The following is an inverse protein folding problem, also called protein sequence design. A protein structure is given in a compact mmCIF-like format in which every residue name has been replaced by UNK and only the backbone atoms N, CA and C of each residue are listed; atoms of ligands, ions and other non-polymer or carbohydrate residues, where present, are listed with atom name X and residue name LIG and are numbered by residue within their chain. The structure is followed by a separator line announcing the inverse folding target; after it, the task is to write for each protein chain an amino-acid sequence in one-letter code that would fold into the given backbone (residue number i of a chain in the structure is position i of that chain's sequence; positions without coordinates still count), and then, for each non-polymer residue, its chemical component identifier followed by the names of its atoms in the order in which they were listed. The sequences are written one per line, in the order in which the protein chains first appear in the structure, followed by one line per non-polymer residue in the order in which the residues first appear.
data_IF_912417019160
#
_entry.id   IF_912417019160
#
_cell.length_a   1.000
_cell.length_b   1.000
_cell.length_c   1.000
_cell.angle_alpha   90.00
_cell.angle_beta   90.00
_cell.angle_gamma   90.00
#
_symmetry.space_group_name_H-M   'P 1'
#
loop_
_entity.id
_entity.type
_entity.pdbx_description
1 polymer ?
#
# COMPACT_ATOMS: atom_id res chain seq x y z
N UNK A 1 12.91 19.08 5.40
CA UNK A 1 11.59 18.66 5.44
C UNK A 1 11.21 17.49 5.48
N UNK A 2 10.00 17.23 6.44
CA UNK A 2 9.88 15.80 6.63
C UNK A 2 8.19 15.60 6.13
N UNK A 3 8.22 14.83 5.34
CA UNK A 3 6.95 14.71 4.70
C UNK A 3 6.18 13.38 5.20
N UNK A 4 5.26 13.89 6.07
CA UNK A 4 4.14 13.25 6.82
C UNK A 4 2.61 13.37 6.09
N UNK A 5 3.26 13.00 4.91
CA UNK A 5 1.66 12.57 3.61
C UNK A 5 1.59 11.41 3.34
N UNK A 6 0.71 10.85 2.54
CA UNK A 6 0.55 9.36 2.74
C UNK A 6 1.61 8.73 1.13
N UNK A 7 2.55 9.53 1.34
CA UNK A 7 3.90 9.27 -0.01
C UNK A 7 3.58 9.91 -1.31
N UNK A 8 4.89 10.32 -1.71
CA UNK A 8 6.43 9.57 -1.31
C UNK A 8 6.60 10.38 0.09
N UNK A 9 7.76 9.59 0.74
CA UNK A 9 8.31 9.58 2.36
C UNK A 9 9.39 10.32 2.35
N UNK A 10 10.16 10.71 3.36
CA UNK A 10 11.36 10.98 3.75
C UNK A 10 12.15 9.82 3.84
N UNK A 11 13.34 10.27 2.96
CA UNK A 11 14.04 8.90 2.81
C UNK A 11 15.47 9.16 3.82
N UNK A 12 15.57 7.56 4.23
CA UNK A 12 17.57 7.78 4.70
C UNK A 12 18.23 8.64 4.19
N UNK A 13 19.31 8.95 4.38
CA UNK A 13 20.39 9.21 3.47
C UNK A 13 20.84 8.51 2.57
N UNK A 14 21.10 7.19 3.08
CA UNK A 14 21.73 5.63 2.69
C UNK A 14 20.35 5.39 1.45
N UNK A 15 19.45 5.57 1.61
CA UNK A 15 18.31 4.80 0.16
C UNK A 15 18.75 6.31 -0.55
N UNK A 16 18.62 7.49 -0.28
CA UNK A 16 19.20 8.37 -0.96
C UNK A 16 20.45 8.62 -1.93
N UNK A 17 21.58 8.02 -1.14
CA UNK A 17 22.69 7.50 -1.89
C UNK A 17 22.53 6.95 -2.80
N UNK A 18 21.60 5.35 -2.67
CA UNK A 18 21.77 4.38 -3.86
C UNK A 18 21.40 4.86 -5.02
N UNK A 19 20.83 6.61 -5.19
CA UNK A 19 20.13 7.27 -6.73
C UNK A 19 21.66 6.94 -7.44
N UNK A 20 22.73 7.73 -6.61
CA UNK A 20 24.04 7.54 -7.31
C UNK A 20 25.07 6.52 -8.03
N UNK A 21 24.44 5.35 -7.39
CA UNK A 21 25.10 3.99 -8.04
C UNK A 21 25.63 4.12 -9.30
N UNK A 22 27.00 3.20 -9.77
CA UNK A 22 26.72 3.11 -11.38
C UNK A 22 25.80 3.13 -12.24
N UNK A 23 25.62 2.93 -13.43
CA UNK A 23 24.95 3.21 -14.74
C UNK A 23 25.04 0.96 -14.82
N UNK A 24 23.50 1.04 -14.93
CA UNK A 24 23.78 -0.41 -14.97
C UNK A 24 22.67 -0.38 -16.96
N UNK A 25 23.45 -1.41 -17.63
CA UNK A 25 22.46 -1.95 -18.77
C UNK A 25 21.26 -2.82 -18.19
N UNK A 26 19.97 -2.41 -18.22
CA UNK A 26 19.26 -3.95 -18.26
C UNK A 26 19.47 -4.95 -18.71
N UNK A 27 19.98 -5.52 -19.33
CA UNK A 27 19.88 -6.57 -20.18
C UNK A 27 21.61 -7.58 -19.69
N UNK A 28 22.31 -6.90 -18.71
CA UNK A 28 23.36 -7.63 -17.96
C UNK A 28 23.16 -8.33 -16.74
N UNK A 29 23.69 -8.88 -16.24
CA UNK A 29 24.18 -9.80 -15.46
C UNK A 29 23.45 -9.52 -14.32
N UNK A 30 24.62 -7.85 -14.07
CA UNK A 30 24.80 -7.09 -12.65
C UNK A 30 23.10 -6.85 -12.29
N UNK A 31 22.51 -6.29 -13.77
CA UNK A 31 21.31 -5.72 -13.02
C UNK A 31 20.12 -7.12 -13.20
N UNK A 32 20.03 -8.37 -13.76
CA UNK A 32 19.51 -9.25 -13.01
C UNK A 32 19.78 -9.55 -11.92
N UNK A 33 20.88 -9.43 -11.43
CA UNK A 33 21.48 -10.18 -9.97
C UNK A 33 21.10 -8.84 -8.68
N UNK A 34 20.67 -7.39 -9.18
CA UNK A 34 19.81 -6.55 -8.55
C UNK A 34 18.49 -6.77 -8.60
N UNK A 35 18.12 -7.18 -9.62
CA UNK A 35 16.34 -7.85 -9.73
C UNK A 35 16.35 -8.71 -8.98
N UNK A 36 16.69 -9.86 -9.11
CA UNK A 36 17.02 -11.08 -7.94
C UNK A 36 16.73 -10.82 -6.38
N UNK A 37 18.14 -10.08 -6.35
CA UNK A 37 17.90 -9.70 -4.86
C UNK A 37 16.88 -8.63 -4.17
N UNK A 38 16.18 -8.17 -4.82
CA UNK A 38 15.06 -7.23 -5.26
C UNK A 38 13.74 -8.53 -4.79
N UNK A 39 13.59 -9.20 -5.59
CA UNK A 39 12.76 -10.21 -5.32
C UNK A 39 12.49 -11.24 -4.64
N UNK A 40 13.95 -11.66 -4.24
CA UNK A 40 13.91 -12.66 -2.97
C UNK A 40 13.74 -12.08 -1.79
N UNK A 41 14.05 -10.50 -1.36
CA UNK A 41 14.08 -9.97 -0.37
C UNK A 41 12.11 -9.81 -0.10
N UNK A 42 11.73 -9.21 -1.74
CA UNK A 42 10.13 -9.03 -1.45
C UNK A 42 9.13 -10.23 -0.71
N UNK A 43 9.54 -11.48 -1.21
CA UNK A 43 9.14 -12.74 -0.55
C UNK A 43 9.33 -13.44 0.49
N UNK A 44 10.81 -12.59 1.05
CA UNK A 44 11.21 -13.41 2.35
C UNK A 44 10.71 -12.51 3.59
N UNK A 45 9.82 -11.16 3.19
CA UNK A 45 9.60 -9.93 4.18
C UNK A 45 8.37 -10.77 5.18
N UNK A 46 7.62 -11.58 4.49
CA UNK A 46 6.73 -12.37 5.07
C UNK A 46 6.65 -13.76 5.13
N UNK A 47 7.92 -13.97 5.36
CA UNK A 47 8.82 -15.16 5.41
C UNK A 47 7.80 -16.36 4.23
N UNK A 48 7.55 -15.69 3.23
CA UNK A 48 6.75 -16.60 2.23
C UNK A 48 7.72 -17.72 1.18
N UNK A 49 6.93 -18.63 1.04
CA UNK A 49 8.02 -19.92 0.38
C UNK A 49 8.11 -19.69 -1.23
N UNK A 50 9.46 -19.39 -1.79
CA UNK A 50 9.37 -19.30 -3.12
C UNK A 50 9.07 -20.22 -3.93
N UNK A 51 9.11 -21.01 -3.64
CA UNK A 51 8.35 -22.21 -4.77
C UNK A 51 6.73 -22.00 -4.43
N UNK A 52 6.18 -21.34 -3.92
CA UNK A 52 4.87 -21.18 -3.99
C UNK A 52 4.70 -19.49 -3.95
N UNK A 53 5.40 -18.59 -4.11
CA UNK A 53 5.04 -17.46 -4.39
C UNK A 53 6.71 -16.65 -4.91
N UNK A 54 5.82 -15.29 -5.91
CA UNK A 54 7.03 -14.87 -6.68
C UNK A 54 6.27 -13.58 -6.25
N UNK A 55 8.00 -12.58 -6.73
CA UNK A 55 7.38 -11.23 -6.49
C UNK A 55 7.48 -10.97 -7.94
N UNK A 56 6.71 -10.16 -8.27
CA UNK A 56 6.97 -9.55 -9.72
C UNK A 56 7.16 -8.03 -9.91
N UNK A 57 8.29 -7.52 -10.37
CA UNK A 57 8.47 -6.05 -10.57
C UNK A 57 7.95 -5.36 -11.65
N UNK A 58 8.14 -4.24 -11.46
CA UNK A 58 7.56 -3.10 -12.89
C UNK A 58 8.20 -1.72 -12.17
N UNK A 59 8.18 -1.17 -13.34
CA UNK A 59 8.46 0.22 -13.68
C UNK A 59 6.86 1.17 -13.70
N UNK A 60 6.57 1.33 -12.46
CA UNK A 60 5.62 2.38 -12.25
C UNK A 60 5.02 2.80 -10.68
N UNK A 61 3.77 3.40 -10.89
CA UNK A 61 3.12 3.56 -9.05
C UNK A 61 3.03 2.54 -9.05
N UNK A 62 2.50 2.37 -7.63
CA UNK A 62 1.81 1.40 -6.88
C UNK A 62 0.60 0.82 -7.61
N UNK A 63 -0.22 2.09 -8.40
CA UNK A 63 -1.84 1.93 -9.28
C UNK A 63 -0.96 1.16 -10.65
N UNK A 64 -0.56 1.07 -10.72
CA UNK A 64 0.47 0.05 -11.59
C UNK A 64 0.11 -1.11 -11.72
N UNK A 65 0.80 -1.39 -10.56
CA UNK A 65 0.94 -3.12 -9.65
C UNK A 65 -0.71 -3.17 -9.50
N UNK A 66 -1.55 -2.48 -9.04
CA UNK A 66 -2.99 -2.83 -8.49
C UNK A 66 -3.85 -3.00 -10.36
N UNK A 67 -3.41 -2.22 -11.32
CA UNK A 67 -3.92 -2.53 -12.82
C UNK A 67 -3.26 -3.51 -12.95
N UNK A 68 -2.17 -3.95 -12.88
CA UNK A 68 -1.78 -4.99 -13.17
C UNK A 68 -2.30 -6.48 -12.79
N UNK A 69 -2.25 -6.41 -11.36
CA UNK A 69 -2.98 -7.57 -10.70
C UNK A 69 -4.44 -8.04 -11.00
N UNK A 70 -5.41 -6.48 -11.30
CA UNK A 70 -6.78 -7.15 -11.25
C UNK A 70 -6.74 -7.36 -12.88
N UNK A 71 -6.12 -7.00 -13.97
CA UNK A 71 -6.04 -7.27 -14.80
C UNK A 71 -5.73 -8.20 -15.84
N UNK A 72 -4.98 -8.95 -14.82
CA UNK A 72 -4.01 -10.36 -15.15
C UNK A 72 -4.78 -11.38 -14.26
N UNK A 73 -5.26 -11.16 -13.11
CA UNK A 73 -5.88 -12.55 -12.46
C UNK A 73 -7.42 -13.02 -12.30
N UNK A 74 -8.00 -11.97 -12.60
CA UNK A 74 -9.62 -12.00 -12.94
C UNK A 74 -9.69 -12.88 -14.43
N UNK A 75 -9.86 -14.40 -14.29
CA UNK A 75 -10.38 -15.06 -15.39
C UNK A 75 -11.36 -14.19 -16.50
N UNK A 76 -11.39 -14.43 -17.61
CA UNK A 76 -12.02 -14.10 -18.77
C UNK A 76 -13.84 -14.49 -18.12
N UNK A 77 -14.10 -15.69 -18.13
CA UNK A 77 -15.00 -16.22 -17.55
C UNK A 77 -15.68 -15.81 -16.00
N UNK A 78 -14.96 -15.30 -15.21
CA UNK A 78 -14.93 -14.85 -13.85
C UNK A 78 -15.71 -13.44 -13.28
N UNK A 79 -15.92 -13.48 -12.22
CA UNK A 79 -16.29 -11.87 -11.59
C UNK A 79 -15.75 -11.92 -10.86
N UNK A 80 -15.00 -10.38 -10.36
CA UNK A 80 -14.34 -9.74 -9.27
C UNK A 80 -15.90 -9.14 -8.50
N UNK A 81 -15.74 -9.25 -7.55
CA UNK A 81 -16.46 -8.67 -5.99
C UNK A 81 -15.24 -7.21 -5.73
N UNK A 82 -15.97 -6.21 -5.64
CA UNK A 82 -14.92 -5.25 -4.84
C UNK A 82 -15.39 -4.65 -3.84
N UNK A 83 -14.93 -3.81 -2.85
CA UNK A 83 -15.09 -3.73 -1.55
C UNK A 83 -14.54 -2.32 -1.79
N UNK A 84 -15.81 -1.46 -1.77
CA UNK A 84 -15.42 -0.30 -1.54
C UNK A 84 -16.00 0.20 -0.59
N UNK A 85 -14.92 1.79 0.23
CA UNK A 85 -15.21 2.26 1.62
C UNK A 85 -14.11 3.48 1.57
N UNK A 86 -14.02 3.92 0.33
CA UNK A 86 -12.71 5.22 0.04
C UNK A 86 -12.62 4.83 -1.36
N UNK A 87 -11.47 6.32 -2.16
CA UNK A 87 -11.27 6.55 -3.28
C UNK A 87 -10.74 5.57 -4.01
N UNK A 88 -9.64 4.47 -3.13
CA UNK A 88 -8.84 3.47 -3.74
C UNK A 88 -9.85 2.59 -4.11
N UNK A 89 -10.73 1.81 -2.93
CA UNK A 89 -11.73 0.91 -3.85
C UNK A 89 -12.52 1.93 -4.51
N UNK A 90 -13.06 2.52 -5.04
CA UNK A 90 -13.25 3.14 -6.21
C UNK A 90 -12.78 2.98 -7.53
N UNK A 91 -11.13 3.29 -7.19
CA UNK A 91 -10.13 3.30 -8.14
C UNK A 91 -10.21 1.63 -8.95
N UNK A 92 -10.48 0.84 -7.58
CA UNK A 92 -10.66 -0.50 -8.24
C UNK A 92 -11.56 -1.13 -9.55
N UNK A 93 -12.83 -0.38 -9.04
CA UNK A 93 -14.00 -0.23 -9.91
C UNK A 93 -13.89 0.20 -10.98
N UNK A 94 -12.93 1.42 -11.42
CA UNK A 94 -12.52 2.04 -12.30
C UNK A 94 -11.75 1.63 -13.48
N UNK A 95 -10.82 0.60 -13.05
CA UNK A 95 -9.58 0.01 -13.42
C UNK A 95 -10.75 -1.65 -14.20
N UNK A 96 -11.33 -1.71 -13.32
CA UNK A 96 -12.06 -3.08 -13.51
C UNK A 96 -12.99 -2.95 -15.16
N UNK A 97 -13.81 -1.58 -14.89
CA UNK A 97 -14.35 -0.96 -15.77
C UNK A 97 -13.55 -0.70 -17.25
N UNK A 98 -12.61 -0.34 -16.99
CA UNK A 98 -11.79 0.62 -18.28
C UNK A 98 -11.29 -1.10 -18.77
N UNK A 99 -11.16 -2.10 -18.33
CA UNK A 99 -10.47 -3.59 -18.92
C UNK A 99 -11.73 -4.28 -19.03
N UNK A 100 -13.20 -3.65 -18.47
CA UNK A 100 -14.50 -4.62 -19.18
C UNK A 100 -14.30 -5.80 -18.22
N UNK A 101 -13.77 -5.74 -17.18
CA UNK A 101 -14.02 -7.54 -16.27
C UNK A 101 -15.14 -7.09 -16.15
N UNK A 102 -15.97 -8.50 -15.69
CA UNK A 102 -17.03 -8.27 -15.59
C UNK A 102 -16.89 -8.42 -13.55
N UNK A 103 -17.73 -7.31 -13.43
CA UNK A 103 -17.47 -6.97 -11.54
C UNK A 103 -18.82 -6.67 -10.70
N UNK A 104 -18.42 -7.21 -9.67
CA UNK A 104 -19.86 -6.28 -8.69
C UNK A 104 -19.36 -5.35 -7.86
N UNK A 105 -20.08 -4.35 -6.96
CA UNK A 105 -19.45 -3.53 -5.63
C UNK A 105 -20.34 -3.58 -4.66
N UNK A 106 -19.48 -4.10 -3.39
CA UNK A 106 -20.72 -3.58 -2.05
C UNK A 106 -20.06 -2.66 -1.72
N UNK A 107 -20.54 -1.36 -2.09
CA UNK A 107 -20.18 -0.24 -1.49
C UNK A 107 -20.84 0.27 -0.20
N UNK A 108 -19.33 0.82 0.71
CA UNK A 108 -20.02 1.28 2.22
C UNK A 108 -19.76 2.98 2.02
N UNK A 109 -20.20 3.66 2.98
CA UNK A 109 -19.42 4.77 3.04
C UNK A 109 -18.15 5.28 3.64
N UNK A 110 -17.43 6.12 3.53
CA UNK A 110 -16.23 6.52 4.07
C UNK A 110 -16.02 6.31 5.42
N UNK A 111 -15.01 5.80 5.81
CA UNK A 111 -14.65 5.62 7.10
C UNK A 111 -15.53 4.23 8.01
N UNK A 112 -16.39 3.86 7.00
CA UNK A 112 -16.89 2.34 7.57
C UNK A 112 -16.30 1.07 7.32
N UNK A 113 -16.42 0.28 8.36
CA UNK A 113 -15.68 -0.86 8.11
C UNK A 113 -16.58 -1.67 6.80
N UNK A 114 -15.97 -2.55 6.00
CA UNK A 114 -16.48 -3.42 5.48
C UNK A 114 -17.86 -4.43 6.23
N UNK A 115 -19.13 -4.30 5.65
CA UNK A 115 -20.21 -5.15 6.06
C UNK A 115 -19.81 -6.61 5.79
N UNK A 116 -19.38 -7.32 6.55
CA UNK A 116 -18.92 -8.87 6.11
C UNK A 116 -20.30 -9.60 5.77
N UNK A 117 -21.48 -9.41 6.39
CA UNK A 117 -22.61 -10.09 6.01
C UNK A 117 -23.28 -9.69 4.95
N UNK A 118 -22.61 -8.49 4.13
CA UNK A 118 -23.22 -7.88 2.53
C UNK A 118 -22.17 -8.67 1.98
N UNK A 119 -21.09 -8.65 2.50
CA UNK A 119 -20.28 -9.18 1.29
C UNK A 119 -20.22 -10.58 0.87
N UNK A 120 -20.62 -11.90 2.45
CA UNK A 120 -21.25 -12.78 2.19
C UNK A 120 -22.48 -12.99 1.58
N UNK A 121 -23.43 -12.40 1.70
CA UNK A 121 -24.58 -12.64 0.86
C UNK A 121 -24.39 -11.90 -0.80
N UNK A 122 -23.76 -11.16 -1.39
CA UNK A 122 -23.04 -10.89 -2.71
C UNK A 122 -22.72 -11.94 -2.88
N UNK A 123 -21.41 -12.77 -2.55
CA UNK A 123 -20.70 -14.03 -2.77
C UNK A 123 -22.05 -15.34 -2.99
N UNK A 124 -22.65 -15.06 -2.40
CA UNK A 124 -23.72 -16.45 -2.14
C UNK A 124 -24.81 -16.02 -3.15
N UNK A 125 -25.28 -14.91 -3.77
CA UNK A 125 -26.27 -14.51 -4.78
C UNK A 125 -25.62 -14.82 -6.14
N UNK A 126 -24.05 -14.70 -6.13
CA UNK A 126 -23.36 -14.60 -7.51
C UNK A 126 -22.18 -15.59 -7.73
N UNK A 127 -22.80 -17.08 -8.06
CA UNK A 127 -22.06 -17.89 -7.97
C UNK A 127 -20.16 -17.77 -9.39
N UNK A 128 -20.49 -17.09 -10.03
CA UNK A 128 -19.39 -16.30 -11.24
C UNK A 128 -18.58 -15.56 -10.43
N UNK A 129 -18.88 -15.04 -9.04
CA UNK A 129 -17.81 -14.05 -8.79
C UNK A 129 -16.49 -15.48 -8.13
N UNK A 130 -15.18 -15.34 -8.62
CA UNK A 130 -13.94 -15.61 -8.64
C UNK A 130 -12.88 -14.95 -7.41
N UNK A 131 -13.10 -13.82 -7.64
CA UNK A 131 -12.29 -13.30 -6.77
C UNK A 131 -12.78 -11.78 -5.92
N UNK A 132 -12.55 -11.34 -5.03
CA UNK A 132 -12.76 -10.04 -4.39
C UNK A 132 -11.62 -9.45 -4.01
N UNK A 133 -11.86 -8.01 -4.58
CA UNK A 133 -10.87 -7.19 -4.15
C UNK A 133 -11.00 -6.15 -3.42
N UNK A 134 -9.74 -5.91 -2.45
CA UNK A 134 -9.98 -4.77 -1.36
C UNK A 134 -8.71 -4.47 -1.13
N UNK A 135 -8.93 -2.86 -0.24
CA UNK A 135 -7.58 -2.31 0.01
C UNK A 135 -7.62 -2.49 1.58
N UNK A 136 -6.16 -2.85 1.76
CA UNK A 136 -6.08 -3.52 2.85
C UNK A 136 -5.86 -2.05 4.26
N UNK A 137 -4.70 -0.87 3.82
CA UNK A 137 -5.19 0.30 4.17
C UNK A 137 -5.70 1.05 3.44
N UNK A 138 -6.68 1.95 3.61
CA UNK A 138 -7.59 2.53 3.07
C UNK A 138 -7.20 4.15 4.07
N UNK A 139 -6.59 4.72 3.24
CA UNK A 139 -5.45 5.84 3.14
C UNK A 139 -5.95 7.39 2.92
N UNK A 140 -7.56 7.41 2.30
CA UNK A 140 -8.58 7.99 2.21
C UNK A 140 -8.98 8.61 3.96
N UNK A 141 -8.83 7.70 4.66
CA UNK A 141 -9.29 7.94 5.92
C UNK A 141 -8.71 6.98 7.29
N UNK A 142 -7.80 6.41 6.95
CA UNK A 142 -6.61 5.90 7.96
C UNK A 142 -7.00 4.64 8.03
N UNK A 143 -8.15 4.41 7.84
CA UNK A 143 -8.87 3.04 7.71
C UNK A 143 -8.11 1.55 7.10
N UNK A 144 -7.71 1.07 8.41
CA UNK A 144 -7.06 -0.93 7.93
C UNK A 144 -8.20 -1.69 7.86
N UNK A 145 -8.58 -2.05 7.01
CA UNK A 145 -9.52 -3.06 6.79
C UNK A 145 -9.10 -4.09 7.36
N UNK A 146 -10.05 -5.00 7.60
CA UNK A 146 -9.92 -6.50 8.50
C UNK A 146 -9.98 -7.69 7.37
N UNK A 147 -8.34 -8.08 6.97
CA UNK A 147 -7.93 -8.93 5.90
C UNK A 147 -8.51 -10.40 6.53
N UNK A 148 -8.47 -10.80 7.55
CA UNK A 148 -8.42 -12.11 8.75
C UNK A 148 -10.00 -12.38 8.47
N UNK A 149 -10.64 -11.41 8.84
CA UNK A 149 -12.23 -11.63 8.85
C UNK A 149 -12.70 -12.05 7.60
N UNK A 150 -12.40 -10.59 6.33
CA UNK A 150 -12.90 -10.94 5.02
C UNK A 150 -11.90 -12.75 4.16
N UNK A 151 -11.05 -13.08 4.66
CA UNK A 151 -10.26 -13.90 4.57
C UNK A 151 -11.23 -14.95 4.85
N UNK A 152 -12.02 -15.35 6.18
CA UNK A 152 -13.20 -16.36 6.38
C UNK A 152 -14.18 -16.66 5.75
N UNK A 153 -15.18 -15.16 5.18
CA UNK A 153 -15.92 -15.37 4.32
C UNK A 153 -15.92 -15.62 2.78
N UNK A 154 -14.24 -15.54 2.37
CA UNK A 154 -13.47 -15.85 0.91
C UNK A 154 -13.76 -17.07 0.93
N UNK A 155 -12.66 -17.63 2.11
CA UNK A 155 -12.35 -19.15 2.24
C UNK A 155 -13.82 -19.95 2.17
N UNK A 156 -14.75 -20.00 2.98
CA UNK A 156 -16.41 -20.55 3.06
C UNK A 156 -16.80 -20.61 1.82
N UNK A 157 -16.66 -19.80 1.09
CA UNK A 157 -17.24 -19.92 -0.68
C UNK A 157 -16.36 -20.22 -1.99
N UNK A 158 -14.73 -20.66 -1.35
CA UNK A 158 -13.64 -20.98 -2.05
C UNK A 158 -13.50 -19.82 -2.91
N UNK A 159 -13.36 -18.31 -2.85
CA UNK A 159 -13.18 -17.42 -3.53
C UNK A 159 -11.98 -16.95 -3.54
N UNK A 160 -11.22 -16.12 -4.19
CA UNK A 160 -9.72 -15.64 -3.98
C UNK A 160 -9.93 -14.20 -3.99
N UNK A 161 -8.48 -13.61 -2.95
CA UNK A 161 -8.59 -12.12 -2.58
C UNK A 161 -7.21 -11.84 -3.37
N UNK A 162 -7.95 -10.92 -4.07
CA UNK A 162 -6.82 -9.88 -4.82
C UNK A 162 -6.61 -8.64 -3.57
N UNK A 163 -5.83 -8.57 -3.08
CA UNK A 163 -5.39 -7.77 -1.93
C UNK A 163 -4.42 -6.03 -2.68
N UNK A 164 -5.00 -4.48 -2.37
CA UNK A 164 -4.14 -3.71 -2.58
C UNK A 164 -3.44 -3.54 -1.08
N UNK A 165 -2.17 -3.92 -1.31
CA UNK A 165 -1.29 -3.68 0.06
C UNK A 165 -0.69 -2.21 -0.38
N UNK A 166 -0.94 -1.29 -1.43
CA UNK A 166 0.22 -0.53 -1.66
C UNK A 166 0.53 0.56 -0.73
N UNK A 167 0.33 0.68 0.40
CA UNK A 167 -0.09 1.67 1.81
C UNK A 167 0.31 0.75 3.35
N UNK A 168 0.36 -0.33 3.18
CA UNK A 168 0.40 -1.49 4.28
C UNK A 168 1.40 -1.93 4.11
N UNK A 169 1.80 -2.91 2.97
CA UNK A 169 2.49 -3.75 2.74
C UNK A 169 4.20 -3.42 3.11
N UNK A 170 4.66 -4.27 4.34
CA UNK A 170 6.25 -3.76 4.41
C UNK A 170 5.62 -3.17 6.43
N UNK A 171 4.31 -2.64 6.80
CA UNK A 171 4.52 -2.56 7.86
C UNK A 171 3.13 -3.08 8.81
N UNK A 172 2.14 -3.60 7.64
CA UNK A 172 1.08 -3.82 8.84
C UNK A 172 0.92 -5.22 8.21
N UNK A 173 0.54 -6.27 9.56
CA UNK A 173 0.65 -7.60 9.26
C UNK A 173 -0.81 -8.27 7.87
N UNK A 174 -0.07 -8.61 6.65
CA UNK A 174 -0.79 -9.55 6.22
C UNK A 174 -0.74 -10.57 5.97
N UNK A 175 -1.54 -12.04 6.76
CA UNK A 175 -1.23 -13.33 6.60
C UNK A 175 -1.85 -14.02 5.57
N UNK A 176 -0.96 -14.26 4.93
CA UNK A 176 -0.68 -15.00 3.61
C UNK A 176 -0.57 -16.76 3.71
N UNK A 177 -0.70 -17.17 5.09
CA UNK A 177 -1.16 -18.26 5.47
C UNK A 177 -2.12 -18.95 5.11
N UNK A 178 -3.09 -17.69 5.81
CA UNK A 178 -4.80 -18.23 5.69
C UNK A 178 -4.90 -18.92 4.27
N UNK A 179 -4.16 -18.60 2.92
CA UNK A 179 -4.59 -19.77 1.55
C UNK A 179 -5.58 -18.74 1.13
N UNK A 180 -6.52 -17.75 1.42
CA UNK A 180 -7.17 -17.08 0.47
C UNK A 180 -6.74 -16.02 -0.42
N UNK A 181 -5.26 -15.41 -0.06
CA UNK A 181 -4.80 -14.20 -0.60
C UNK A 181 -4.03 -15.17 -1.79
N UNK A 182 -4.49 -14.48 -2.93
CA UNK A 182 -3.93 -14.99 -4.32
C UNK A 182 -2.85 -13.65 -4.67
N UNK A 183 -2.77 -12.70 -4.35
CA UNK A 183 -2.03 -11.11 -4.49
C UNK A 183 -1.55 -10.19 -3.74
N UNK A 184 -0.93 -9.77 -4.02
CA UNK A 184 -0.83 -8.13 -3.00
C UNK A 184 -0.23 -7.30 -3.71
N UNK A 185 -0.63 -6.54 -4.77
CA UNK A 185 -0.39 -5.27 -5.40
C UNK A 185 0.68 -4.09 -3.65
N UNK A 186 1.35 -3.99 -4.42
CA UNK A 186 2.20 -2.75 -3.42
C UNK A 186 3.30 -2.16 -3.71
N UNK A 187 4.18 -1.41 -3.33
CA UNK A 187 5.05 0.10 -3.98
C UNK A 187 6.00 -0.08 -3.27
N UNK A 188 7.12 0.94 -3.83
CA UNK A 188 8.47 1.16 -3.45
C UNK A 188 8.14 2.63 -2.17
N UNK A 189 7.82 3.03 -2.98
CA UNK A 189 7.79 4.65 -2.07
C UNK A 189 6.46 5.08 -0.99
N UNK A 190 6.40 3.69 -0.33
CA UNK A 190 5.52 3.81 0.93
C UNK A 190 6.01 3.17 1.98
N UNK A 191 5.36 2.18 2.69
CA UNK A 191 6.18 1.59 3.74
C UNK A 191 7.78 0.98 3.80
N UNK A 192 8.10 0.62 2.77
CA UNK A 192 9.51 -0.14 2.40
C UNK A 192 10.55 1.04 2.20
N UNK A 193 10.02 2.67 1.99
CA UNK A 193 10.49 3.87 1.96
C UNK A 193 11.77 3.46 1.15
N UNK A 194 11.74 3.23 -0.23
CA UNK A 194 11.96 3.75 -1.38
C UNK A 194 11.70 5.04 -2.30
N UNK A 195 11.68 4.70 -3.74
CA UNK A 195 11.84 6.39 -4.03
C UNK A 195 10.43 5.84 -5.13
N UNK A 196 9.42 6.68 -5.49
CA UNK A 196 8.69 6.55 -6.59
C UNK A 196 9.69 5.78 -7.97
N UNK A 197 8.48 4.61 -8.78
CA UNK A 197 9.18 4.06 -9.87
C UNK A 197 9.68 2.56 -9.83
N UNK A 198 9.15 2.26 -8.78
CA UNK A 198 9.46 0.73 -8.98
C UNK A 198 7.92 0.46 -8.04
N UNK A 199 7.30 -0.58 -8.74
CA UNK A 199 5.87 -1.14 -7.73
C UNK A 199 6.06 -2.78 -8.18
N UNK A 200 5.10 -3.86 -7.22
CA UNK A 200 5.40 -5.06 -7.45
C UNK A 200 4.01 -5.59 -7.04
N UNK A 201 3.99 -6.89 -7.81
CA UNK A 201 2.83 -7.84 -7.11
C UNK A 201 3.52 -8.97 -6.44
N UNK A 202 2.56 -9.33 -5.36
CA UNK A 202 3.39 -10.74 -5.04
C UNK A 202 1.96 -11.45 -5.13
N UNK A 203 2.39 -12.58 -5.74
CA UNK A 203 1.08 -13.24 -6.50
C UNK A 203 2.10 -15.12 -6.02
N UNK A 204 0.69 -15.58 -5.59
CA UNK A 204 1.16 -17.10 -5.99
C UNK A 204 1.13 -17.51 -7.10
N UNK A 205 2.42 -18.71 -7.21
CA UNK A 205 2.65 -19.04 -8.26
C UNK A 205 1.74 -19.92 -9.41
N UNK A 206 0.40 -20.46 -8.57
CA UNK A 206 -0.38 -20.90 -9.27
C UNK A 206 -1.37 -19.94 -9.84
N UNK A 207 -1.78 -19.36 -8.89
CA UNK A 207 -2.41 -17.92 -9.18
C UNK A 207 -1.93 -17.48 -10.27
N UNK A 208 -0.63 -16.78 -10.75
CA UNK A 208 -0.18 -16.73 -11.80
C UNK A 208 0.04 -17.40 -13.02
N UNK A 209 0.04 -19.33 -12.99
CA UNK A 209 -0.21 -19.86 -14.37
C UNK A 209 -1.28 -20.18 -14.79
N UNK A 210 -1.90 -19.86 -14.06
CA UNK A 210 -3.97 -19.67 -14.26
C UNK A 210 -4.27 -18.64 -14.79
N UNK A 211 -3.45 -17.36 -15.23
CA UNK A 211 -3.45 -15.98 -15.22
C UNK A 211 -3.31 -15.66 -16.64
N UNK A 212 -3.98 -14.80 -17.10
CA UNK A 212 -4.09 -14.54 -18.54
C UNK A 212 -4.22 -12.43 -18.70
N UNK A 213 -2.89 -12.24 -18.66
CA UNK A 213 -2.66 -10.47 -18.92
C UNK A 213 -3.21 -9.91 -20.28
N UNK A 214 -4.51 -8.79 -19.69
CA UNK A 214 -5.90 -8.18 -20.67
C UNK A 214 -4.32 -6.79 -20.80
N UNK A 215 -3.89 -7.00 -20.60
CA UNK A 215 -2.69 -5.56 -20.67
C UNK A 215 -0.93 -5.80 -21.54
N UNK A 216 -0.63 -5.45 -21.83
CA UNK A 216 1.05 -5.44 -22.69
C UNK A 216 2.15 -5.35 -21.76
N UNK A 217 2.30 -4.29 -21.74
CA UNK A 217 3.29 -3.31 -21.09
C UNK A 217 3.27 -3.91 -19.38
N UNK A 218 2.01 -3.68 -18.71
CA UNK A 218 1.99 -4.31 -17.12
C UNK A 218 1.31 -5.89 -17.41
N UNK A 219 2.00 -6.35 -18.24
CA UNK A 219 0.92 -7.81 -18.66
C UNK A 219 1.69 -8.82 -17.74
N UNK A 220 1.71 -8.67 -16.04
CA UNK A 220 2.10 -9.55 -14.77
C UNK A 220 2.28 -11.29 -15.48
N UNK A 221 1.98 -12.12 -16.36
CA UNK A 221 2.25 -13.00 -16.64
C UNK A 221 3.99 -13.23 -17.09
N UNK A 222 3.59 -12.04 -18.53
CA UNK A 222 4.93 -11.65 -19.38
C UNK A 222 6.41 -11.08 -18.46
N UNK A 223 5.85 -10.40 -17.32
CA UNK A 223 6.98 -9.83 -16.69
C UNK A 223 7.54 -10.97 -15.68
N UNK A 224 6.60 -12.01 -14.88
CA UNK A 224 6.73 -13.10 -14.26
C UNK A 224 7.88 -13.70 -15.22
N UNK A 225 6.81 -14.87 -16.15
CA UNK A 225 8.03 -15.70 -16.90
C UNK A 225 9.51 -15.42 -17.15
N UNK A 226 9.80 -13.71 -17.64
CA UNK A 226 11.02 -13.20 -18.14
C UNK A 226 11.62 -12.75 -17.15
N UNK A 227 11.30 -12.14 -15.32
CA UNK A 227 12.06 -12.09 -14.76
C UNK A 227 12.61 -13.48 -14.13
N UNK A 228 11.74 -14.70 -14.12
CA UNK A 228 12.19 -16.36 -13.78
C UNK A 228 13.41 -16.48 -14.53
N UNK A 229 13.66 -15.94 -15.76
CA UNK A 229 14.72 -16.55 -16.64
C UNK A 229 15.49 -15.56 -16.58
N UNK A 230 15.63 -14.33 -15.51
CA UNK A 230 16.39 -13.52 -15.68
C UNK A 230 16.60 -12.30 -16.65
N UNK A 231 16.09 -11.72 -16.67
CA UNK A 231 15.38 -10.78 -17.85
C UNK A 231 14.13 -10.05 -17.38
N UNK A 232 14.00 -9.17 -18.67
CA UNK A 232 13.26 -7.73 -18.52
C UNK A 232 12.27 -7.83 -19.61
N UNK A 233 11.11 -7.44 -19.77
CA UNK A 233 10.81 -7.42 -21.42
C UNK A 233 10.77 -5.78 -21.80
N UNK A 234 11.13 -4.69 -20.79
CA UNK A 234 11.64 -3.62 -20.88
C UNK A 234 12.30 -2.85 -20.57
N UNK A 235 12.24 -1.61 -20.65
CA UNK A 235 13.30 -0.60 -19.78
C UNK A 235 13.13 -0.78 -18.34
N UNK A 236 13.11 -0.94 -17.26
CA UNK A 236 13.50 -0.57 -16.02
C UNK A 236 13.71 0.70 -15.70
N UNK A 237 13.52 1.01 -14.33
CA UNK A 237 13.91 2.18 -13.91
C UNK A 237 14.78 1.59 -12.47
N UNK A 238 16.38 1.64 -13.35
CA UNK A 238 17.26 0.58 -12.78
C UNK A 238 17.51 1.65 -11.21
N UNK A 239 17.83 3.28 -11.10
CA UNK A 239 18.00 4.04 -9.86
C UNK A 239 16.60 3.38 -8.89
N UNK A 240 15.52 3.67 -9.24
CA UNK A 240 14.27 2.77 -8.60
C UNK A 240 14.46 1.64 -7.85
N UNK A 241 15.50 0.73 -8.55
CA UNK A 241 16.06 -0.71 -7.95
C UNK A 241 16.53 -0.84 -7.00
N UNK A 242 17.64 0.16 -7.56
CA UNK A 242 19.10 0.70 -6.43
C UNK A 242 18.53 0.77 -5.05
N UNK A 243 17.31 1.83 -4.81
CA UNK A 243 16.87 2.37 -3.80
C UNK A 243 15.76 1.42 -3.33
N UNK A 244 15.10 0.85 -3.60
CA UNK A 244 14.28 -0.28 -3.58
C UNK A 244 15.36 -1.71 -2.47
N UNK A 245 15.79 -1.89 -3.40
CA UNK A 245 17.22 -2.61 -2.84
C UNK A 245 17.73 -2.42 -1.57
N UNK A 246 18.13 -1.12 -1.36
CA UNK A 246 18.81 -0.62 -0.14
C UNK A 246 17.94 -0.55 0.68
N UNK A 247 16.86 0.08 0.69
CA UNK A 247 15.71 0.09 1.30
C UNK A 247 14.70 -0.98 1.88
N UNK A 248 14.90 -2.28 1.09
CA UNK A 248 14.36 -3.54 1.80
C UNK A 248 15.99 -4.37 2.89
N UNK A 249 17.20 -3.94 2.47
CA UNK A 249 18.46 -4.09 3.57
C UNK A 249 17.96 -3.21 4.93
N UNK A 250 17.60 -1.95 4.72
CA UNK A 250 17.20 -1.22 6.13
C UNK A 250 15.95 -1.68 6.10
N UNK A 251 15.28 -2.16 5.82
CA UNK A 251 13.56 -3.16 6.58
C UNK A 251 14.36 -4.45 6.87
N UNK A 252 15.05 -5.41 6.58
CA UNK A 252 15.71 -6.14 7.67
C UNK A 252 16.65 -6.18 8.48
N UNK A 253 17.18 -5.23 8.31
CA UNK A 253 18.46 -4.59 9.61
C UNK A 253 17.51 -4.06 10.86
N UNK A 254 16.64 -3.37 10.67
CA UNK A 254 15.40 -3.22 11.55
C UNK A 254 14.76 -4.38 11.65
N UNK A 255 14.70 -5.61 11.57
CA UNK A 255 14.08 -6.64 12.22
C UNK A 255 12.58 -6.53 11.53
N UNK A 256 12.81 -6.58 10.34
CA UNK A 256 11.11 -6.47 9.09
C UNK A 256 10.40 -5.87 9.27
N UNK A 257 9.11 -6.64 8.39
CA UNK A 257 7.67 -5.60 8.65
C UNK A 257 6.94 -5.22 9.88
N UNK A 258 7.72 -6.43 11.64
CA UNK A 258 7.00 -6.68 12.57
C UNK A 258 7.77 -5.39 13.16
N UNK A 259 9.06 -5.34 13.23
CA UNK A 259 9.85 -4.05 13.90
C UNK A 259 9.09 -2.95 13.82
N UNK A 260 9.53 -2.59 12.49
CA UNK A 260 8.33 -1.34 11.17
C UNK A 260 7.12 -1.09 11.91
N UNK A 261 6.32 -2.37 12.10
CA UNK A 261 4.88 -2.27 12.72
C UNK A 261 5.02 -1.24 14.11
N UNK A 262 5.97 -2.09 15.02
CA UNK A 262 6.11 -1.22 16.45
C UNK A 262 6.52 -0.27 16.43
N UNK A 263 7.31 0.29 15.78
CA UNK A 263 8.14 1.44 15.53
C UNK A 263 6.94 2.60 14.84
N UNK A 264 6.27 2.06 13.59
CA UNK A 264 5.45 3.44 13.50
C UNK A 264 3.89 3.68 14.46
N UNK A 265 3.99 2.58 15.03
CA UNK A 265 2.17 2.28 16.42
C UNK A 265 2.96 3.20 17.32
N UNK A 266 4.05 3.05 17.64
CA UNK A 266 4.52 3.91 18.99
C UNK A 266 4.53 5.42 18.17
N UNK A 267 4.97 5.54 17.35
CA UNK A 267 5.01 7.31 16.14
C UNK A 267 3.35 7.95 16.14
N UNK A 268 2.51 7.02 16.04
CA UNK A 268 1.20 6.97 15.79
C UNK A 268 0.32 7.30 17.06
N UNK A 269 0.69 6.37 18.27
CA UNK A 269 0.03 6.39 19.39
C UNK A 269 0.70 8.46 20.00
N UNK A 270 2.11 8.43 20.25
CA UNK A 270 2.46 9.58 20.30
C UNK A 270 1.84 11.09 18.81
N UNK A 271 1.81 10.91 18.19
CA UNK A 271 0.44 12.03 17.47
C UNK A 271 -0.92 12.42 17.87
N UNK A 272 -1.20 10.77 18.52
CA UNK A 272 -2.80 10.64 19.02
C UNK A 272 -3.17 11.22 20.03
N UNK A 273 -2.00 11.23 20.79
CA UNK A 273 -1.76 11.31 22.39
C UNK A 273 -1.95 12.60 22.80
N UNK A 274 -0.79 13.14 21.46
CA UNK A 274 -0.06 14.62 21.47
C UNK A 274 -1.30 15.57 21.09
N UNK A 275 -1.93 15.26 19.98
CA UNK A 275 -3.20 15.97 19.27
C UNK A 275 -4.36 16.16 20.09
N UNK A 276 -4.66 14.70 20.98
CA UNK A 276 -6.08 14.60 21.81
C UNK A 276 -5.70 15.57 22.71
N UNK A 277 -4.25 15.84 23.66
CA UNK A 277 -4.25 16.98 24.67
C UNK A 277 -4.14 18.30 23.96
N UNK A 278 -4.97 18.62 23.12
CA UNK A 278 -4.48 19.51 22.22
C UNK A 278 -5.82 19.83 21.61
N UNK A 279 -6.76 19.20 21.93
CA UNK A 279 -8.71 19.07 21.81
C UNK A 279 -8.76 18.61 20.19
N UNK A 280 -7.69 17.71 19.32
CA UNK A 280 -7.67 17.66 18.27
C UNK A 280 -7.71 16.15 17.98
N UNK A 281 -9.63 15.73 18.00
CA UNK A 281 -9.68 14.37 18.24
C UNK A 281 -9.44 13.35 16.46
N UNK A 282 -8.81 12.17 16.55
CA UNK A 282 -8.71 10.73 15.50
C UNK A 282 -10.27 11.14 14.76
N UNK A 283 -9.55 10.92 13.62
CA UNK A 283 -11.31 10.32 12.59
C UNK A 283 -11.84 9.22 13.44
N UNK A 284 -10.90 8.39 13.31
CA UNK A 284 -11.22 6.46 13.50
C UNK A 284 -10.97 6.15 14.72
N UNK A 285 -11.12 5.70 15.55
CA UNK A 285 -10.69 4.81 16.57
C UNK A 285 -9.35 3.69 16.55
N UNK A 286 -8.41 4.07 17.46
CA UNK A 286 -7.08 3.61 17.33
C UNK A 286 -6.99 2.42 16.86
N UNK A 287 -8.19 1.57 17.42
CA UNK A 287 -8.01 0.02 16.53
C UNK A 287 -8.65 -0.07 15.03
N UNK A 288 -9.45 0.75 14.73
CA UNK A 288 -9.65 0.53 13.13
C UNK A 288 -8.61 1.36 12.32
N UNK A 289 -7.51 2.03 12.99
CA UNK A 289 -6.72 2.92 12.31
C UNK A 289 -5.24 2.11 12.00
N UNK A 290 -5.08 2.38 10.90
CA UNK A 290 -3.80 1.67 10.02
C UNK A 290 -2.79 2.29 11.23
N UNK A 291 -1.22 2.10 11.65
CA UNK A 291 0.00 2.47 11.88
C UNK A 291 0.40 3.66 11.28
N UNK A 292 0.68 3.59 9.86
CA UNK A 292 1.11 4.06 8.66
C UNK A 292 0.58 5.67 8.70
N UNK A 293 -0.51 5.41 8.52
CA UNK A 293 -1.48 7.38 8.69
C UNK A 293 -2.71 7.08 9.40
N UNK A 294 -3.13 8.24 10.03
CA UNK A 294 -4.24 8.28 10.34
C UNK A 294 -4.88 9.94 10.12
N UNK A 295 -6.01 10.06 10.36
CA UNK A 295 -6.78 11.25 9.77
C UNK A 295 -6.95 11.85 11.29
N UNK A 296 -7.12 13.34 11.44
CA UNK A 296 -7.83 14.01 12.39
C UNK A 296 -8.30 14.79 12.14
N UNK A 297 -9.54 15.41 12.45
CA UNK A 297 -10.24 16.48 12.82
C UNK A 297 -9.61 17.51 12.91
N UNK A 298 -9.98 18.34 11.64
CA UNK A 298 -9.34 20.05 11.79
C UNK A 298 -10.45 20.91 12.81
N UNK A 299 -9.38 21.24 13.74
CA UNK A 299 -9.55 22.36 14.65
C UNK A 299 -11.15 23.70 14.07
N UNK A 300 -11.85 23.84 15.28
CA UNK A 300 -13.13 24.55 14.57
C UNK A 300 -11.86 26.04 14.41
N UNK A 301 -12.81 26.94 13.28
CA UNK A 301 -12.33 27.66 12.82
C UNK A 301 -10.90 27.87 11.95
N UNK A 302 -10.18 26.64 12.24
CA UNK A 302 -8.75 26.38 10.97
C UNK A 302 -9.16 25.56 9.80
N UNK A 303 -8.95 26.71 8.87
CA UNK A 303 -8.74 25.49 7.47
C UNK A 303 -7.57 24.84 7.20
N UNK A 304 -7.81 23.64 6.09
CA UNK A 304 -6.70 22.80 6.13
C UNK A 304 -5.49 23.61 5.24
N UNK A 305 -6.01 24.59 4.35
CA UNK A 305 -4.74 25.62 4.05
C UNK A 305 -4.24 26.31 4.78
N UNK A 306 -4.58 26.89 6.17
CA UNK A 306 -3.92 27.79 6.99
C UNK A 306 -2.92 26.88 7.78
N UNK A 307 -3.36 25.82 8.41
CA UNK A 307 -2.65 24.53 9.01
C UNK A 307 -1.59 23.76 7.93
N UNK A 308 -2.06 23.37 7.26
CA UNK A 308 -0.43 23.10 6.12
C UNK A 308 0.63 24.58 5.76
N UNK A 309 0.39 25.50 5.39
CA UNK A 309 0.75 26.33 5.37
C UNK A 309 1.46 27.05 6.11
N UNK A 310 1.34 26.97 7.41
CA UNK A 310 2.07 27.03 9.15
C UNK A 310 2.71 25.76 9.39
N UNK A 311 2.29 24.91 8.87
CA UNK A 311 3.02 23.56 9.20
C UNK A 311 4.38 23.49 8.43
N UNK A 312 3.96 23.88 7.07
CA UNK A 312 4.86 23.47 5.90
C UNK A 312 6.36 24.32 5.99
N UNK A 313 6.17 25.76 6.48
CA UNK A 313 6.87 26.95 6.97
C UNK A 313 7.69 26.16 8.31
N UNK A 314 6.79 25.24 9.07
CA UNK A 314 8.03 25.01 10.30
C UNK A 314 8.52 23.20 9.53
N UNK A 315 8.58 22.95 8.25
CA UNK A 315 9.54 22.52 7.65
C UNK A 315 8.47 20.43 7.39
N UNK A 316 7.31 20.57 8.29
CA UNK A 316 6.48 19.24 7.60
C UNK A 316 5.06 19.04 7.30
N UNK A 317 4.96 18.38 6.18
CA UNK A 317 4.01 18.63 4.97
C UNK A 317 3.48 17.58 5.31
N UNK A 318 1.84 17.88 5.38
CA UNK A 318 0.75 17.45 6.02
C UNK A 318 -0.31 17.11 4.69
N UNK A 319 -1.30 16.19 4.35
CA UNK A 319 -2.18 16.45 3.39
C UNK A 319 -3.80 16.35 4.19
N UNK A 320 -4.00 17.31 2.73
CA UNK A 320 -5.88 17.55 3.38
C UNK A 320 -6.05 16.00 3.43
N UNK A 321 -7.56 15.73 4.66
CA UNK A 321 -8.93 14.85 3.80
C UNK A 321 -8.57 14.68 2.22
N UNK A 322 -9.18 13.71 1.75
CA UNK A 322 -9.30 13.47 0.15
C UNK A 322 -11.19 13.80 0.08
N UNK A 323 -11.71 14.03 -1.39
CA UNK A 323 -12.81 14.53 -1.81
C UNK A 323 -13.80 15.41 -1.06
N UNK A 324 -14.48 15.08 -0.26
CA UNK A 324 -15.94 15.76 0.21
C UNK A 324 -15.11 16.07 1.81
N UNK A 325 -14.87 14.98 2.92
CA UNK A 325 -13.32 14.83 3.88
C UNK A 325 -11.93 16.06 4.04
N UNK A 326 -12.11 16.76 2.75
CA UNK A 326 -11.10 17.70 2.36
C UNK A 326 -11.20 18.97 3.58
N UNK A 327 -12.49 19.06 3.87
CA UNK A 327 -12.74 20.61 4.80
C UNK A 327 -12.99 20.12 6.12
N UNK A 328 -13.00 18.86 6.47
CA UNK A 328 -13.18 18.27 8.08
C UNK A 328 -12.09 17.81 8.59
N UNK A 329 -10.98 17.19 7.92
CA UNK A 329 -9.65 16.48 8.26
C UNK A 329 -8.40 16.84 7.27
N UNK A 330 -7.48 16.35 8.02
CA UNK A 330 -6.05 15.81 8.02
C UNK A 330 -5.75 14.81 8.10
N UNK A 331 -4.41 14.78 7.57
CA UNK A 331 -3.74 13.43 8.06
C UNK A 331 -2.33 13.37 7.93
N UNK A 332 -1.81 12.68 9.06
CA UNK A 332 -0.42 12.48 8.85
C UNK A 332 -0.34 10.84 8.96
N UNK A 333 0.67 11.20 8.38
CA UNK A 333 1.69 10.03 8.05
C UNK A 333 3.18 9.62 9.10
N UNK A 334 3.07 8.00 9.85
CA UNK A 334 4.45 7.79 9.85
C UNK A 334 5.09 7.38 9.10
N UNK A 335 5.15 7.04 8.15
CA UNK A 335 6.25 6.77 7.06
C UNK A 335 7.52 7.22 6.85
N UNK A 336 8.38 6.29 6.84
CA UNK A 336 9.65 7.29 6.32
C UNK A 336 11.11 7.21 7.52
N UNK A 337 11.58 8.46 7.25
CA UNK A 337 13.11 8.52 8.47
C UNK A 337 12.21 9.49 9.33
N UNK A 338 11.33 8.65 10.09
CA UNK A 338 10.65 9.68 11.16
C UNK A 338 11.01 9.11 12.33
N UNK A 339 11.66 10.17 13.34
CA UNK A 339 11.52 9.85 14.63
C UNK A 339 10.90 10.56 16.13
N UNK A 340 10.12 9.89 17.05
CA UNK A 340 9.82 10.33 17.52
C UNK A 340 9.88 11.80 17.91
N UNK A 341 11.38 12.49 18.16
CA UNK A 341 11.60 13.91 18.61
C UNK A 341 11.02 14.73 16.93
N UNK A 342 10.81 14.19 15.93
CA UNK A 342 9.73 14.82 14.87
C UNK A 342 8.41 14.65 15.21
N UNK A 343 8.02 14.09 15.80
CA UNK A 343 6.81 14.27 16.26
C UNK A 343 6.81 15.28 17.18
N UNK A 344 7.44 15.04 18.70
CA UNK A 344 7.57 16.33 19.50
C UNK A 344 7.35 17.74 19.03
N UNK A 345 8.37 18.08 18.32
CA UNK A 345 8.38 19.18 17.24
C UNK A 345 7.31 19.91 16.28
N UNK A 346 6.55 18.35 15.91
CA UNK A 346 5.15 18.60 15.28
C UNK A 346 4.16 19.19 16.00
N UNK A 347 4.23 18.24 17.56
CA UNK A 347 3.40 18.92 17.81
C UNK A 347 3.42 20.23 18.94
N UNK A 348 4.83 20.54 19.18
CA UNK A 348 5.10 22.15 19.27
C UNK A 348 4.72 23.46 18.37
N UNK A 349 5.09 22.85 17.22
CA UNK A 349 4.16 23.76 15.94
C UNK A 349 2.53 23.89 16.04
N UNK A 350 2.07 22.77 16.63
CA UNK A 350 0.53 23.16 16.60
C UNK A 350 -0.13 24.17 18.17
N UNK A 351 1.27 23.55 19.18
CA UNK A 351 0.74 24.68 20.45
C UNK A 351 0.83 26.32 19.81
N UNK A 352 1.87 26.34 18.59
CA UNK A 352 2.24 27.83 18.62
C UNK A 352 0.90 28.69 17.36
N UNK A 353 0.33 27.43 16.67
CA UNK A 353 -0.86 28.04 15.67
C UNK A 353 -2.47 27.67 16.55
N UNK A 354 -2.18 27.22 17.33
CA UNK A 354 -3.87 27.33 18.68
C UNK A 354 -3.85 28.84 19.20
N UNK A 355 -2.63 29.10 19.55
CA UNK A 355 -2.48 30.62 19.49
C UNK A 355 -2.90 32.00 18.97
#
# INVERSE_FOLDING_TARGET
MLLMNPGPVTLTERVRNSLLQTDLCHRESEFFDLQDEARARLVKLYDLDPAQWSAVLMTGSGTAAVESMIAALVPENGKLLIVENGVYGERISQIAAQYRIAHSVVKHEWMQAPDLARIAAALDADKAITHVAVIHHETTTGRLNDLKALAVVCRERNVKMLVDGVSSFGAEEIDFAEGTIAAVAATANKCLHGVPGAAFVIVKRDALAAAASRTYYLGLVRLASLQDQRNTPFTPSVHAYYALVEALRELDEEGGWRARHARYLALAEQAREGLFARGIASALPADESSVVLRAYKLPDGVSYERLHDALKARGFVIYAGQGGLSKELFRISTMGDIHSADIERLLVSFDELMR
#
